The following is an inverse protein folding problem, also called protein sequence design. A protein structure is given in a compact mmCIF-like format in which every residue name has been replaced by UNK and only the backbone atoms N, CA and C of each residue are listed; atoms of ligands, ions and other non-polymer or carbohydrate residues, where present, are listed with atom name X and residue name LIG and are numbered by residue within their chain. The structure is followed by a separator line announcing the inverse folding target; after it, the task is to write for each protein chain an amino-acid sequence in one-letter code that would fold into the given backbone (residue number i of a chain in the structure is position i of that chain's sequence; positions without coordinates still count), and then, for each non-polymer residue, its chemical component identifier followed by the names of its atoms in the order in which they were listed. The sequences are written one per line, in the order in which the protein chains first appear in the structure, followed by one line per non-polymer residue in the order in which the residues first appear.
data_IF_451275894886
#
_entry.id   IF_451275894886
#
_cell.length_a   1.000
_cell.length_b   1.000
_cell.length_c   1.000
_cell.angle_alpha   90.00
_cell.angle_beta   90.00
_cell.angle_gamma   90.00
#
_symmetry.space_group_name_H-M   'P 1'
#
loop_
_entity.id
_entity.type
_entity.pdbx_description
1 polymer ?
#
# COMPACT_ATOMS: atom_id res chain seq x y z
N UNK A 1 3.34 11.72 1.88
CA UNK A 1 2.61 11.48 0.43
C UNK A 1 3.30 10.15 -0.42
N UNK A 2 2.81 9.51 -0.44
CA UNK A 2 3.17 7.76 -1.68
C UNK A 2 1.58 8.18 -2.48
N UNK A 3 2.65 8.17 -3.79
CA UNK A 3 1.69 7.92 -4.80
C UNK A 3 1.82 6.22 -5.79
N UNK A 4 1.16 5.42 -5.99
CA UNK A 4 1.25 4.10 -6.65
C UNK A 4 0.63 4.13 -7.52
N UNK A 5 1.13 3.91 -8.58
CA UNK A 5 0.41 3.96 -10.47
C UNK A 5 0.87 2.89 -10.87
N UNK A 6 -0.91 2.59 -11.28
CA UNK A 6 -0.69 0.62 -11.90
C UNK A 6 -0.39 0.89 -13.86
N UNK A 7 0.65 0.27 -14.38
CA UNK A 7 1.22 0.52 -15.55
C UNK A 7 0.17 0.34 -16.73
N UNK A 8 -1.03 0.02 -16.30
CA UNK A 8 -1.92 -0.54 -17.49
C UNK A 8 -2.33 0.74 -18.37
N UNK A 9 -3.44 0.02 -19.23
CA UNK A 9 -4.38 1.39 -19.93
C UNK A 9 -5.54 1.94 -18.54
N UNK A 10 -6.00 1.47 -17.81
CA UNK A 10 -6.62 1.41 -16.55
C UNK A 10 -5.30 1.83 -15.64
N UNK A 11 -5.48 3.19 -15.28
CA UNK A 11 -4.62 3.63 -13.71
C UNK A 11 -5.29 4.48 -12.97
N UNK A 12 -4.77 4.02 -11.51
CA UNK A 12 -5.06 4.68 -10.34
C UNK A 12 -3.95 5.54 -9.83
N UNK A 13 -4.29 7.09 -9.37
CA UNK A 13 -3.61 7.43 -8.40
C UNK A 13 -3.74 7.09 -6.94
N UNK A 14 -3.17 6.49 -6.48
CA UNK A 14 -3.73 6.44 -4.90
C UNK A 14 -2.92 7.06 -3.82
N UNK A 15 -3.39 7.82 -2.60
CA UNK A 15 -2.70 8.89 -2.16
C UNK A 15 -3.16 8.14 -0.31
N UNK A 16 -1.88 7.98 0.63
CA UNK A 16 -2.37 7.79 1.72
C UNK A 16 -1.31 9.00 2.73
N UNK A 17 -1.47 7.92 3.84
CA UNK A 17 -0.93 8.18 4.98
C UNK A 17 0.18 7.26 5.32
N UNK A 18 1.45 7.41 5.19
CA UNK A 18 2.14 6.10 4.85
C UNK A 18 3.44 6.04 6.82
N UNK A 19 2.79 4.58 7.20
CA UNK A 19 2.74 4.14 8.42
C UNK A 19 3.98 3.60 8.02
N UNK A 20 5.37 3.25 8.62
CA UNK A 20 6.71 2.81 8.78
C UNK A 20 6.30 1.70 9.95
N UNK A 21 6.29 0.43 9.64
CA UNK A 21 6.21 -0.84 10.81
C UNK A 21 7.38 -1.70 10.71
N UNK A 22 7.79 -1.70 11.90
CA UNK A 22 8.89 -3.00 11.91
C UNK A 22 8.37 -4.22 12.64
N UNK A 23 8.76 -5.16 12.13
CA UNK A 23 8.38 -6.35 12.27
C UNK A 23 8.20 -6.87 14.04
N UNK A 24 9.46 -6.27 14.77
CA UNK A 24 9.33 -6.56 15.88
C UNK A 24 8.82 -5.55 16.81
N UNK A 25 8.12 -4.28 16.27
CA UNK A 25 7.46 -3.47 17.03
C UNK A 25 6.34 -3.99 17.81
N UNK A 26 6.20 -4.24 19.14
CA UNK A 26 5.61 -4.36 19.71
C UNK A 26 3.67 -3.70 20.22
N UNK A 27 4.14 -1.99 19.53
CA UNK A 27 3.18 -0.65 19.89
C UNK A 27 2.56 -0.38 18.88
N UNK A 28 2.46 -0.94 17.32
CA UNK A 28 2.54 -0.75 16.52
C UNK A 28 1.00 -1.62 16.24
N UNK A 29 -0.51 -1.02 15.91
CA UNK A 29 -1.69 -1.67 15.86
C UNK A 29 -1.58 -3.24 15.25
N UNK A 30 -2.03 -4.28 15.83
CA UNK A 30 -2.29 -5.58 15.55
C UNK A 30 -2.39 -6.01 13.47
N UNK A 31 -3.37 -5.19 13.06
CA UNK A 31 -3.57 -4.93 12.08
C UNK A 31 -2.58 -4.66 10.83
N UNK A 32 -1.79 -3.51 11.46
CA UNK A 32 -0.15 -3.22 10.84
C UNK A 32 0.54 -3.99 11.01
N UNK A 33 0.77 -4.98 12.05
CA UNK A 33 1.66 -6.00 12.34
C UNK A 33 1.45 -6.96 11.48
N UNK A 34 0.18 -7.58 11.30
CA UNK A 34 -0.48 -8.89 10.49
C UNK A 34 -0.08 -8.14 8.93
N UNK A 35 -0.33 -7.43 8.74
CA UNK A 35 -0.13 -6.82 7.46
C UNK A 35 1.35 -7.19 6.87
N UNK A 36 2.24 -6.49 7.68
CA UNK A 36 3.89 -6.87 7.87
C UNK A 36 4.17 -8.36 7.82
N UNK A 37 3.78 -8.70 8.36
CA UNK A 37 4.21 -10.56 8.98
C UNK A 37 3.43 -11.14 7.58
N UNK A 38 2.67 -10.83 6.47
CA UNK A 38 1.82 -11.52 6.00
C UNK A 38 2.79 -11.17 4.72
N UNK A 39 2.87 -9.78 4.31
CA UNK A 39 3.80 -9.73 3.14
C UNK A 39 5.57 -9.80 2.80
N UNK A 40 5.97 -10.19 4.25
CA UNK A 40 6.99 -11.48 4.45
C UNK A 40 6.89 -12.80 4.30
N UNK A 41 6.07 -12.98 4.49
CA UNK A 41 5.66 -14.53 4.49
C UNK A 41 4.95 -15.13 2.98
N UNK A 42 4.43 -14.14 2.02
CA UNK A 42 4.19 -13.99 1.35
C UNK A 42 5.54 -14.07 0.00
N UNK A 43 6.14 -13.07 0.47
CA UNK A 43 7.83 -12.79 -0.45
C UNK A 43 8.73 -14.16 0.12
N UNK A 44 8.91 -14.64 1.38
CA UNK A 44 9.68 -16.05 1.75
C UNK A 44 9.22 -17.16 0.54
N UNK A 45 8.04 -16.97 0.50
CA UNK A 45 7.40 -18.45 -0.17
C UNK A 45 7.24 -18.09 -1.60
N UNK A 46 7.38 -17.03 -2.34
CA UNK A 46 7.73 -16.91 -3.58
C UNK A 46 8.86 -17.00 -3.76
N UNK A 47 9.92 -16.00 -3.36
CA UNK A 47 11.52 -16.42 -3.29
C UNK A 47 12.40 -16.95 -2.26
N UNK A 48 12.09 -18.38 -1.79
CA UNK A 48 12.75 -18.57 -0.63
C UNK A 48 12.63 -18.08 0.57
N UNK A 49 12.98 -18.72 1.70
CA UNK A 49 13.00 -18.21 3.64
C UNK A 49 14.62 -17.00 3.35
N UNK A 50 13.88 -15.78 3.97
CA UNK A 50 14.93 -14.93 4.20
C UNK A 50 15.09 -14.44 5.43
N UNK A 51 16.64 -13.99 6.09
CA UNK A 51 17.23 -14.18 7.18
C UNK A 51 16.88 -13.40 7.87
N UNK A 52 15.61 -12.92 7.56
CA UNK A 52 14.39 -12.40 8.86
C UNK A 52 13.41 -11.47 8.60
N UNK A 53 13.05 -11.00 9.18
CA UNK A 53 11.65 -10.22 8.55
C UNK A 53 12.33 -8.57 8.09
N UNK A 54 11.47 -8.08 7.11
CA UNK A 54 11.97 -6.87 7.14
C UNK A 54 10.96 -5.57 7.29
N UNK A 55 10.88 -4.19 7.96
CA UNK A 55 10.21 -3.24 7.85
C UNK A 55 9.18 -3.04 6.58
N UNK A 56 7.86 -2.95 6.81
CA UNK A 56 6.72 -2.62 5.85
C UNK A 56 6.47 -1.29 5.86
N UNK A 57 5.62 -1.14 4.78
CA UNK A 57 4.96 0.63 5.02
C UNK A 57 4.02 0.10 4.37
N UNK A 58 3.12 0.83 5.86
CA UNK A 58 1.28 0.29 5.72
C UNK A 58 0.88 1.65 5.38
N UNK A 59 0.10 2.08 4.24
CA UNK A 59 -0.41 3.17 3.36
C UNK A 59 -1.68 3.03 3.79
N UNK A 60 -2.07 3.88 4.52
CA UNK A 60 -3.31 4.11 5.50
C UNK A 60 -3.76 5.36 4.06
N UNK A 61 -4.91 4.56 3.16
CA UNK A 61 -5.27 5.39 1.57
C UNK A 61 -6.50 6.03 2.58
N UNK A 62 -6.34 7.75 1.80
CA UNK A 62 -7.41 8.59 2.13
C UNK A 62 -8.38 9.11 0.87
N UNK A 63 -7.53 9.04 -0.30
CA UNK A 63 -8.05 9.20 -1.32
C UNK A 63 -7.31 8.78 -2.17
N UNK A 64 -8.33 7.92 -3.82
CA UNK A 64 -8.30 7.43 -5.05
C UNK A 64 -8.64 8.18 -5.83
N UNK A 65 -7.56 8.95 -6.95
CA UNK A 65 -7.94 9.09 -8.52
C UNK A 65 -7.67 8.02 -9.67
N UNK A 66 -9.04 8.59 -10.06
CA UNK A 66 -8.68 7.66 -11.61
C UNK A 66 -8.08 8.47 -12.56
N UNK A 67 -6.50 8.18 -12.86
CA UNK A 67 -5.57 8.40 -13.91
C UNK A 67 -5.45 7.93 -15.38
N UNK A 68 -6.30 6.96 -15.31
CA UNK A 68 -6.42 6.27 -17.04
C UNK A 68 -6.59 7.18 -17.95
N UNK A 69 -5.26 6.98 -18.81
CA UNK A 69 -4.94 8.21 -19.88
C UNK A 69 -6.56 8.04 -21.00
N UNK A 70 -6.60 9.47 -21.37
CA UNK A 70 -7.90 9.23 -21.86
C UNK A 70 -9.34 9.42 -21.65
N UNK A 71 -9.44 8.98 -20.48
CA UNK A 71 -10.53 8.99 -19.54
C UNK A 71 -10.88 9.35 -18.57
N UNK A 72 -9.96 8.98 -17.32
CA UNK A 72 -9.88 9.40 -16.30
C UNK A 72 -9.73 10.25 -15.78
N UNK A 73 -8.77 11.38 -16.57
CA UNK A 73 -8.94 12.82 -15.90
C UNK A 73 -8.15 13.10 -14.55
N UNK A 74 -7.93 12.48 -13.48
CA UNK A 74 -7.24 12.97 -12.60
C UNK A 74 -8.43 13.05 -11.30
N UNK A 75 -9.71 12.46 -11.77
CA UNK A 75 -10.71 12.63 -10.46
C UNK A 75 -10.77 11.96 -9.53
N UNK A 76 -11.39 12.22 -8.58
CA UNK A 76 -10.89 11.54 -7.73
C UNK A 76 -12.12 10.72 -7.02
N UNK A 77 -11.96 9.56 -7.38
CA UNK A 77 -13.43 8.39 -7.23
C UNK A 77 -13.59 7.99 -6.01
N UNK A 78 -13.06 8.29 -4.80
CA UNK A 78 -12.82 7.69 -3.66
C UNK A 78 -11.93 8.64 -2.78
N UNK A 79 -12.99 8.37 -1.39
CA UNK A 79 -14.04 8.42 -0.92
C UNK A 79 -14.49 9.82 -1.61
N UNK A 80 -15.82 9.44 -1.98
CA UNK A 80 -17.24 10.46 -2.29
C UNK A 80 -16.95 12.04 -1.71
N UNK A 81 -16.34 12.72 -2.74
CA UNK A 81 -16.87 14.38 -2.16
C UNK A 81 -18.27 14.67 -1.14
N UNK A 82 -18.21 15.52 -0.06
CA UNK A 82 -19.43 15.56 0.81
C UNK A 82 -20.66 16.09 -0.18
#
# INVERSE_FOLDING_TARGET
MTSLVFLDSTSFEVRGIAELVHPADTGAPEYSRDLVTYTNLAHSYFHGEFPRLFPGIVVHVTEVFDNSPGTGLGVRIAPPLP
#
